data_IF_119793466507
#
_entry.id   IF_119793466507
#
_cell.length_a   1.000
_cell.length_b   1.000
_cell.length_c   1.000
_cell.angle_alpha   90.00
_cell.angle_beta   90.00
_cell.angle_gamma   90.00
#
_symmetry.space_group_name_H-M   'P 1'
#
loop_
_entity.id
_entity.type
_entity.pdbx_description
1 polymer ?
#
# COMPACT_ATOMS: atom_id res chain seq x y z
N UNK A 1 -10.13 16.14 -15.01
CA UNK A 1 -9.79 14.61 -14.98
C UNK A 1 -10.21 14.58 -13.66
N UNK A 2 -10.77 12.92 -13.52
CA UNK A 2 -11.55 12.80 -12.67
C UNK A 2 -11.07 12.81 -11.27
N UNK A 3 -11.50 13.02 -10.15
CA UNK A 3 -11.22 13.07 -8.53
C UNK A 3 -10.88 11.53 -8.33
N UNK A 4 -9.52 11.25 -8.18
CA UNK A 4 -9.51 9.85 -7.23
C UNK A 4 -10.37 9.31 -6.26
N UNK A 5 -10.84 8.50 -5.99
CA UNK A 5 -11.69 7.85 -4.98
C UNK A 5 -11.00 8.23 -3.52
N UNK A 6 -11.72 8.99 -2.63
CA UNK A 6 -10.83 9.34 -1.28
C UNK A 6 -10.02 8.14 -0.68
N UNK A 7 -10.92 7.13 -0.77
CA UNK A 7 -10.14 5.79 -0.41
C UNK A 7 -9.23 5.31 -1.04
N UNK A 8 -8.76 5.74 -2.44
CA UNK A 8 -7.50 5.18 -3.31
C UNK A 8 -6.49 6.14 -3.05
N UNK A 9 -6.90 7.29 -2.53
CA UNK A 9 -5.99 8.58 -2.25
C UNK A 9 -5.53 7.94 -0.56
N UNK A 10 -5.95 7.51 -0.15
CA UNK A 10 -5.50 7.01 1.65
C UNK A 10 -4.80 6.24 1.48
N UNK A 11 -5.26 4.90 0.59
CA UNK A 11 -4.22 3.54 0.57
C UNK A 11 -3.12 3.89 0.16
N UNK A 12 -2.90 5.03 -1.17
CA UNK A 12 -1.31 5.17 -1.51
C UNK A 12 -0.79 6.72 -0.52
N UNK A 13 -1.13 7.11 0.33
CA UNK A 13 -0.46 7.58 1.51
C UNK A 13 -0.12 6.84 2.14
N UNK A 14 -1.05 6.04 2.71
CA UNK A 14 -0.52 5.35 3.73
C UNK A 14 1.01 4.25 3.02
N UNK A 15 0.40 3.91 2.23
CA UNK A 15 2.00 3.00 1.42
C UNK A 15 2.99 3.99 1.71
N UNK A 16 2.85 5.03 0.50
CA UNK A 16 3.96 5.92 0.28
C UNK A 16 4.45 6.53 2.19
N UNK A 17 3.81 6.66 3.07
CA UNK A 17 4.40 6.59 4.49
C UNK A 17 4.74 5.39 4.88
N UNK A 18 4.59 4.51 4.60
CA UNK A 18 4.96 2.87 5.00
C UNK A 18 6.59 3.01 4.62
N UNK A 19 6.36 2.92 2.93
CA UNK A 19 7.50 2.93 2.13
C UNK A 19 8.86 3.92 2.69
N UNK A 20 8.36 5.41 3.14
CA UNK A 20 9.06 6.11 3.74
C UNK A 20 9.96 6.22 5.00
N UNK A 21 8.81 5.26 5.79
CA UNK A 21 9.33 4.98 7.24
C UNK A 21 10.84 4.95 7.52
N UNK A 22 11.15 3.73 6.78
CA UNK A 22 12.63 3.14 6.92
C UNK A 22 13.76 4.23 6.88
N UNK A 23 13.55 4.88 6.03
CA UNK A 23 14.64 5.86 5.81
C UNK A 23 14.52 7.43 6.59
N UNK A 24 13.38 7.40 7.27
CA UNK A 24 13.23 8.40 8.18
C UNK A 24 13.16 8.15 9.74
N UNK A 25 13.47 6.97 10.05
CA UNK A 25 13.25 6.59 11.19
C UNK A 25 14.06 5.31 11.53
N UNK A 26 14.10 4.46 10.46
CA UNK A 26 14.88 3.38 10.05
C UNK A 26 16.18 3.25 10.13
N UNK A 27 17.06 2.30 10.50
CA UNK A 27 18.31 1.75 9.82
C UNK A 27 18.36 1.89 8.52
N UNK A 28 18.79 2.75 8.37
CA UNK A 28 18.53 2.92 6.23
C UNK A 28 19.95 1.99 5.56
N UNK A 29 19.05 1.37 5.32
CA UNK A 29 19.31 0.45 4.33
C UNK A 29 19.30 1.15 2.69
N UNK A 30 20.05 1.24 1.98
CA UNK A 30 19.96 1.95 0.67
C UNK A 30 19.64 1.36 -0.56
N UNK A 31 18.05 1.65 0.52
CA UNK A 31 17.06 1.11 -0.50
C UNK A 31 16.41 1.92 -1.00
N UNK A 32 17.06 3.40 -1.40
CA UNK A 32 16.37 4.52 -2.46
C UNK A 32 15.31 3.81 -3.60
N UNK A 33 15.78 2.93 -4.08
CA UNK A 33 15.25 2.57 -5.55
C UNK A 33 14.34 2.29 -5.10
N UNK A 34 13.83 1.28 -4.21
CA UNK A 34 12.52 0.57 -3.65
C UNK A 34 11.59 1.98 -3.42
N UNK A 35 11.87 3.11 -2.94
CA UNK A 35 10.96 4.05 -2.45
C UNK A 35 10.75 4.72 -4.08
N UNK A 36 11.93 5.14 -4.56
CA UNK A 36 11.52 5.71 -6.01
C UNK A 36 10.57 5.06 -7.05
N UNK A 37 10.29 3.83 -6.86
CA UNK A 37 9.88 2.85 -7.43
C UNK A 37 8.42 2.87 -6.80
N UNK A 38 8.12 2.63 -5.49
CA UNK A 38 7.07 2.64 -4.56
C UNK A 38 6.10 4.02 -4.56
N UNK A 39 6.91 5.50 -5.19
CA UNK A 39 6.36 6.48 -5.12
C UNK A 39 5.97 7.09 -6.22
N UNK A 40 6.58 5.97 -7.30
CA UNK A 40 6.61 6.17 -9.09
C UNK A 40 4.93 5.11 -9.30
N UNK A 41 4.97 4.04 -8.76
CA UNK A 41 3.68 3.78 -9.21
C UNK A 41 2.51 4.36 -8.62
N UNK A 42 2.75 4.81 -7.22
CA UNK A 42 1.99 5.64 -6.40
C UNK A 42 0.99 6.60 -7.17
N UNK A 43 2.07 7.72 -7.94
CA UNK A 43 1.92 8.72 -8.58
C UNK A 43 0.99 7.74 -9.72
N UNK A 44 1.54 6.75 -10.63
CA UNK A 44 0.96 6.29 -11.65
C UNK A 44 -0.73 6.40 -11.23
N UNK A 45 -0.33 5.46 -10.40
CA UNK A 45 -2.42 4.64 -9.47
C UNK A 45 -2.91 6.19 -9.54
N UNK A 46 -2.40 7.22 -9.16
CA UNK A 46 -3.02 8.02 -9.00
C UNK A 46 -3.73 9.07 -10.00
N UNK A 47 -2.93 8.85 -10.99
CA UNK A 47 -3.53 9.35 -12.35
C UNK A 47 -4.56 8.41 -12.88
N UNK A 48 -4.71 6.90 -12.01
CA UNK A 48 -5.56 6.28 -12.84
C UNK A 48 -5.16 4.93 -13.69
N UNK A 49 -3.88 4.96 -13.43
CA UNK A 49 -3.55 3.55 -14.74
C UNK A 49 -3.67 2.15 -13.98
N UNK A 50 -4.50 1.73 -14.77
CA UNK A 50 -4.81 0.35 -14.08
C UNK A 50 -3.47 -0.65 -13.80
N UNK A 51 -2.35 -0.59 -14.49
CA UNK A 51 -1.20 -1.46 -14.28
C UNK A 51 -0.69 -0.49 -13.05
N UNK A 52 -0.39 0.24 -12.89
CA UNK A 52 -0.16 0.94 -11.12
C UNK A 52 -0.66 0.20 -10.47
N UNK A 53 -2.02 0.76 -10.59
CA UNK A 53 -3.31 0.14 -9.16
C UNK A 53 -2.78 -1.26 -9.35
N UNK A 54 -2.69 -2.51 -10.30
CA UNK A 54 -2.62 -3.48 -9.72
C UNK A 54 -0.82 -4.11 -9.18
N UNK A 55 0.18 -3.49 -9.79
CA UNK A 55 1.52 -3.31 -9.45
C UNK A 55 0.69 -3.04 -7.78
N UNK A 56 0.53 -2.06 -6.99
CA UNK A 56 0.21 -1.71 -5.99
C UNK A 56 -0.72 -2.13 -4.88
N UNK A 57 -1.37 -3.02 -5.66
CA UNK A 57 -2.42 -4.05 -5.15
C UNK A 57 -1.33 -5.44 -4.23
N UNK A 58 -0.52 -5.91 -5.47
CA UNK A 58 0.57 -6.87 -5.05
C UNK A 58 1.45 -6.12 -4.32
N UNK A 59 1.89 -5.10 -4.19
CA UNK A 59 3.19 -4.63 -3.01
C UNK A 59 2.19 -4.48 -1.88
N UNK A 60 1.11 -4.09 -1.88
CA UNK A 60 0.33 -3.76 -0.41
C UNK A 60 -0.48 -5.53 -0.27
N UNK A 61 0.12 -6.42 -1.26
CA UNK A 61 -0.55 -7.97 -0.54
C UNK A 61 0.77 -8.50 0.50
N UNK A 62 2.11 -8.74 -0.18
CA UNK A 62 3.74 -8.86 -0.49
C UNK A 62 3.70 -7.77 1.10
N UNK A 63 3.54 -6.59 1.57
CA UNK A 63 3.74 -5.82 2.41
C UNK A 63 2.90 -6.19 3.63
N UNK A 64 1.59 -6.37 3.70
CA UNK A 64 0.56 -7.21 4.51
C UNK A 64 1.07 -8.26 4.94
N UNK A 65 1.86 -9.35 4.06
CA UNK A 65 2.00 -10.56 4.28
C UNK A 65 3.39 -10.27 5.66
N UNK A 66 4.95 -9.77 5.20
CA UNK A 66 6.01 -9.46 5.39
C UNK A 66 5.03 -8.58 7.34
N UNK A 67 4.35 -7.82 6.85
CA UNK A 67 3.93 -7.22 8.60
C UNK A 67 3.41 -8.20 9.52
N UNK A 68 2.13 -9.08 8.87
CA UNK A 68 1.89 -10.38 9.59
C UNK A 68 3.33 -10.94 10.19
N UNK A 69 3.98 -11.42 9.58
CA UNK A 69 4.53 -12.37 9.54
C UNK A 69 5.69 -12.30 10.87
N UNK A 70 6.53 -10.38 10.92
CA UNK A 70 6.84 -10.39 11.81
C UNK A 70 6.11 -9.70 12.79
N UNK A 71 4.82 -9.61 12.88
CA UNK A 71 3.50 -9.58 14.31
C UNK A 71 3.62 -10.96 14.89
N UNK A 72 3.51 -11.67 13.84
CA UNK A 72 4.03 -12.95 15.02
C UNK A 72 5.20 -13.38 15.93
N UNK A 73 6.10 -13.24 15.04
CA UNK A 73 7.97 -13.42 15.64
C UNK A 73 8.36 -12.49 16.86
N UNK A 74 7.21 -11.14 16.81
CA UNK A 74 7.65 -10.65 18.08
C UNK A 74 6.45 -10.12 18.81
N UNK A 75 5.20 -11.17 19.00
CA UNK A 75 4.64 -11.30 20.00
C UNK A 75 4.29 -11.49 21.46
N UNK A 76 5.34 -12.21 21.70
CA UNK A 76 6.33 -12.70 22.66
C UNK A 76 7.08 -11.34 23.63
N UNK A 77 7.58 -10.77 22.43
CA UNK A 77 8.41 -9.97 22.69
C UNK A 77 8.09 -7.61 23.00
N UNK A 78 7.16 -8.01 22.64
CA UNK A 78 5.90 -6.64 22.40
C UNK A 78 4.69 -6.91 21.47
N UNK A 79 3.56 -6.88 22.77
CA UNK A 79 2.28 -7.20 22.04
C UNK A 79 2.06 -6.32 21.49
N UNK A 80 2.38 -4.71 22.19
CA UNK A 80 1.24 -3.59 21.20
C UNK A 80 2.12 -3.22 19.97
N UNK A 81 3.23 -3.46 19.72
CA UNK A 81 3.91 -3.62 18.35
C UNK A 81 3.66 -5.06 17.43
N UNK A 82 3.02 -5.69 17.98
CA UNK A 82 2.88 -6.88 17.21
C UNK A 82 1.06 -6.74 16.97
N UNK A 83 0.54 -5.79 18.01
CA UNK A 83 -1.08 -5.44 17.60
C UNK A 83 -0.73 -4.07 16.35
N UNK A 84 0.31 -3.57 16.03
CA UNK A 84 0.22 -2.40 15.11
C UNK A 84 0.30 -2.72 14.01
N UNK A 85 1.39 -3.90 14.11
CA UNK A 85 1.73 -4.90 12.40
C UNK A 85 0.45 -5.48 12.04
N UNK A 86 -0.39 -5.88 13.08
CA UNK A 86 -1.69 -6.86 12.52
C UNK A 86 -2.28 -5.85 11.64
N UNK A 87 -2.36 -4.71 12.59
CA UNK A 87 -3.60 -3.38 11.85
C UNK A 87 -2.80 -2.85 10.68
N UNK A 88 -1.89 -2.45 10.55
CA UNK A 88 -1.53 -2.48 9.61
C UNK A 88 -1.30 -3.63 8.13
N UNK A 89 -1.08 -5.00 8.69
CA UNK A 89 -1.34 -5.78 7.59
C UNK A 89 -2.68 -5.95 6.94
N UNK A 90 -3.85 -5.99 7.44
CA UNK A 90 -4.96 -5.51 7.80
C UNK A 90 -5.56 -4.74 6.86
N UNK A 91 -4.99 -3.26 6.78
CA UNK A 91 -5.31 -2.52 6.26
C UNK A 91 -4.46 -2.73 4.79
N UNK A 92 -3.51 -3.05 4.99
CA UNK A 92 -3.15 -3.17 3.50
C UNK A 92 -2.98 -4.42 2.52
N UNK A 93 -4.23 -5.60 3.34
CA UNK A 93 -4.88 -6.10 2.43
C UNK A 93 -6.24 -5.80 1.96
N UNK A 94 -6.70 -5.03 3.02
CA UNK A 94 -7.88 -4.18 2.51
C UNK A 94 -8.06 -3.77 1.28
N UNK A 95 -6.58 -2.79 1.30
CA UNK A 95 -6.30 -1.89 0.05
C UNK A 95 -5.99 -2.78 -1.13
N UNK A 96 -5.06 -3.90 -1.09
CA UNK A 96 -5.05 -4.61 -1.67
C UNK A 96 -6.45 -5.22 -2.78
N UNK A 97 -7.37 -5.52 -2.04
CA UNK A 97 -9.14 -6.06 -2.09
C UNK A 97 -10.16 -4.66 -3.01
N UNK A 98 -9.57 -3.67 -2.26
CA UNK A 98 -9.96 -2.75 -2.90
C UNK A 98 -9.36 -2.43 -4.03
N UNK A 99 -8.41 -1.74 -4.22
CA UNK A 99 -7.82 -1.89 -5.77
C UNK A 99 -8.00 -2.89 -6.62
N UNK A 100 -8.18 -3.93 -6.78
CA UNK A 100 -8.28 -5.14 -7.49
C UNK A 100 -9.88 -5.02 -7.85
N UNK A 101 -10.97 -4.81 -6.75
CA UNK A 101 -12.40 -5.35 -6.74
C UNK A 101 -13.63 -4.16 -6.91
N UNK A 102 -12.93 -3.29 -6.13
CA UNK A 102 -13.38 -1.58 -6.08
C UNK A 102 -14.30 -1.26 -7.71
N UNK A 103 -15.43 -1.19 -7.69
CA UNK A 103 -16.16 -0.23 -8.68
C UNK A 103 -15.79 0.85 -9.05
N UNK A 104 -15.73 1.69 -7.93
CA UNK A 104 -15.14 3.10 -7.54
C UNK A 104 -14.00 3.13 -8.38
N UNK A 105 -12.79 2.14 -8.20
CA UNK A 105 -11.61 2.47 -8.53
C UNK A 105 -11.78 1.86 -10.34
N UNK A 106 -11.97 0.88 -10.60
CA UNK A 106 -12.08 0.84 -12.65
C UNK A 106 -12.86 1.71 -12.72
N UNK A 107 -14.09 2.45 -12.36
CA UNK A 107 -14.80 3.32 -12.85
C UNK A 107 -14.09 4.71 -13.39
N UNK A 108 -13.06 4.88 -12.03
CA UNK A 108 -11.60 5.87 -11.95
C UNK A 108 -10.93 5.84 -13.39
N UNK A 109 -10.44 4.47 -13.06
CA UNK A 109 -9.73 3.70 -14.13
C UNK A 109 -9.83 3.92 -15.90
N UNK A 110 -11.60 4.19 -16.16
CA UNK A 110 -12.14 3.99 -17.11
C UNK A 110 -12.04 2.92 -18.09
N UNK A 111 -11.81 1.81 -17.24
CA UNK A 111 -12.38 0.01 -17.27
C UNK A 111 -14.12 0.11 -17.90
N UNK A 112 -14.69 0.63 -17.32
CA UNK A 112 -16.48 1.44 -17.01
C UNK A 112 -17.10 2.13 -18.10
N UNK A 113 -15.92 2.72 -18.83
CA UNK A 113 -16.57 4.17 -19.71
C UNK A 113 -17.03 3.34 -21.05
N UNK A 114 -17.77 2.93 -21.40
CA UNK A 114 -18.69 2.67 -22.26
C UNK A 114 -19.05 3.77 -23.17
#
# INVERSE_FOLDING_TARGET
MKRPPAFLALIITLYVAYSVWPILFGPASNNLGYVAFSLTVSLFAFYGSVIACNILAIVCAIAAQGALGTAIEIIDSSIYMSAVLIAAAVLLARGAHYLLFSKRVHEFQGKYAQ
#
